data_IF_439390629982
#
_entry.id   IF_439390629982
#
_cell.length_a   1.000
_cell.length_b   1.000
_cell.length_c   1.000
_cell.angle_alpha   90.00
_cell.angle_beta   90.00
_cell.angle_gamma   90.00
#
_symmetry.space_group_name_H-M   'P 1'
#
loop_
_entity.id
_entity.type
_entity.pdbx_description
1 polymer ?
#
# COMPACT_ATOMS: atom_id res chain seq x y z
N UNK A 1 -16.76 -12.81 12.20
CA UNK A 1 -15.84 -13.87 13.35
C UNK A 1 -14.98 -12.56 14.64
N UNK A 2 -15.54 -12.67 15.80
CA UNK A 2 -14.48 -11.18 16.71
C UNK A 2 -13.36 -12.09 17.19
N UNK A 3 -12.53 -12.22 15.89
CA UNK A 3 -11.35 -12.79 16.73
C UNK A 3 -9.94 -11.91 16.98
N UNK A 4 -9.07 -12.14 16.89
CA UNK A 4 -7.97 -10.88 17.68
C UNK A 4 -7.30 -10.87 15.68
N UNK A 5 -6.79 -9.76 15.74
CA UNK A 5 -5.86 -9.45 14.42
C UNK A 5 -4.69 -10.97 14.36
N UNK A 6 -5.00 -11.36 12.97
CA UNK A 6 -3.40 -12.62 13.04
C UNK A 6 -3.44 -12.88 11.47
N UNK A 7 -2.44 -13.28 11.11
CA UNK A 7 -1.93 -13.90 9.75
C UNK A 7 -3.48 -14.45 9.06
N UNK A 8 -3.05 -13.75 7.82
CA UNK A 8 -4.52 -14.82 6.72
C UNK A 8 -6.11 -14.22 7.17
N UNK A 9 -5.74 -13.06 8.03
CA UNK A 9 -7.52 -12.48 8.60
C UNK A 9 -8.05 -11.65 7.41
N UNK A 10 -7.79 -11.12 6.65
CA UNK A 10 -7.76 -9.81 5.38
C UNK A 10 -8.18 -10.68 4.33
N UNK A 11 -9.37 -10.66 3.62
CA UNK A 11 -9.47 -10.87 1.95
C UNK A 11 -10.42 -9.56 1.50
N UNK A 12 -9.84 -9.15 0.59
CA UNK A 12 -10.41 -7.74 0.13
C UNK A 12 -10.48 -8.11 -1.55
N UNK A 13 -11.73 -7.72 -1.64
CA UNK A 13 -12.05 -7.78 -3.40
C UNK A 13 -10.98 -6.39 -4.05
N UNK A 14 -10.47 -6.85 -5.18
CA UNK A 14 -9.92 -5.86 -5.88
C UNK A 14 -10.57 -6.39 -7.41
N UNK A 15 -11.14 -5.56 -7.89
CA UNK A 15 -12.11 -5.58 -9.94
C UNK A 15 -12.42 -7.10 -9.81
N UNK A 16 -11.73 -7.98 -10.84
CA UNK A 16 -12.10 -9.31 -10.83
C UNK A 16 -11.17 -10.32 -10.08
N UNK A 17 -10.53 -10.14 -9.21
CA UNK A 17 -9.48 -10.51 -8.19
C UNK A 17 -10.15 -10.74 -6.89
N UNK A 18 -9.33 -11.16 -5.73
CA UNK A 18 -9.21 -10.70 -4.61
C UNK A 18 -7.88 -11.20 -3.86
N UNK A 19 -7.42 -9.83 -3.11
CA UNK A 19 -6.44 -10.20 -2.43
C UNK A 19 -6.72 -10.79 -0.89
N UNK A 20 -5.71 -11.67 -0.60
CA UNK A 20 -5.67 -12.16 0.78
C UNK A 20 -4.11 -12.11 1.52
N UNK A 21 -4.14 -11.49 2.87
CA UNK A 21 -3.08 -10.93 3.31
C UNK A 21 -3.83 -11.12 5.28
N UNK A 22 -2.47 -10.19 5.68
CA UNK A 22 -0.83 -10.89 5.54
C UNK A 22 -0.17 -11.89 6.41
N UNK A 23 1.38 -11.93 5.92
CA UNK A 23 2.00 -12.58 7.39
C UNK A 23 2.72 -11.29 8.01
N UNK A 24 3.39 -11.79 9.42
CA UNK A 24 3.98 -10.73 10.02
C UNK A 24 5.21 -11.21 10.54
N UNK A 25 6.44 -11.40 9.31
CA UNK A 25 7.83 -12.01 9.55
C UNK A 25 8.82 -10.74 9.77
N UNK A 26 9.68 -11.26 10.84
CA UNK A 26 10.78 -10.25 10.90
C UNK A 26 11.82 -10.82 9.98
N UNK A 27 12.55 -9.25 9.18
CA UNK A 27 13.58 -9.47 8.15
C UNK A 27 14.43 -8.35 8.85
N UNK A 28 15.79 -9.15 8.72
CA UNK A 28 17.23 -8.68 8.75
C UNK A 28 17.50 -6.96 7.57
N UNK A 29 17.02 -7.93 6.17
CA UNK A 29 17.19 -7.20 4.79
C UNK A 29 15.97 -6.23 4.57
N UNK A 30 15.81 -5.45 4.23
CA UNK A 30 14.95 -4.78 3.55
C UNK A 30 14.37 -5.36 1.80
N UNK A 31 15.53 -5.29 1.52
CA UNK A 31 15.76 -5.64 0.01
C UNK A 31 15.68 -7.24 -0.39
N UNK A 32 15.69 -8.33 0.75
CA UNK A 32 15.47 -9.29 0.57
C UNK A 32 13.67 -9.66 1.07
N UNK A 33 13.19 -10.26 -0.01
CA UNK A 33 11.58 -10.16 0.47
C UNK A 33 11.56 -11.53 -0.22
N UNK A 34 11.91 -12.71 -0.01
CA UNK A 34 11.51 -14.33 -0.39
C UNK A 34 9.96 -13.90 0.15
N UNK A 35 9.51 -14.74 -0.78
CA UNK A 35 7.78 -15.13 -0.48
C UNK A 35 7.91 -16.74 -0.37
N UNK A 36 7.81 -17.42 0.81
CA UNK A 36 8.49 -18.83 1.77
C UNK A 36 6.57 -18.95 1.33
N UNK A 37 7.25 -20.67 0.73
CA UNK A 37 6.15 -21.45 0.15
C UNK A 37 4.64 -21.45 1.67
N UNK A 38 5.71 -21.44 2.53
CA UNK A 38 4.63 -21.96 3.98
C UNK A 38 3.79 -20.91 4.21
N UNK A 39 3.53 -19.57 3.69
CA UNK A 39 2.98 -18.10 3.90
C UNK A 39 2.24 -18.33 2.77
N UNK A 40 2.45 -18.53 1.76
CA UNK A 40 0.97 -18.82 0.53
C UNK A 40 0.05 -19.94 1.21
N UNK A 41 0.44 -21.25 2.18
CA UNK A 41 0.22 -22.67 2.22
C UNK A 41 -0.83 -21.65 3.22
N UNK A 42 -0.31 -21.26 4.10
CA UNK A 42 -0.63 -20.26 4.95
C UNK A 42 -2.61 -19.30 4.62
N UNK A 43 -1.68 -18.50 3.58
CA UNK A 43 -2.80 -17.65 3.01
C UNK A 43 -4.40 -18.89 2.28
N UNK A 44 -3.92 -19.99 1.84
CA UNK A 44 -4.97 -20.32 1.64
C UNK A 44 -5.28 -21.51 2.84
N UNK A 45 -5.12 -21.66 3.62
CA UNK A 45 -5.38 -22.28 4.80
C UNK A 45 -6.23 -21.41 5.50
N UNK A 46 -5.86 -20.31 6.05
CA UNK A 46 -6.94 -19.30 6.66
C UNK A 46 -8.44 -18.84 5.72
N UNK A 47 -7.69 -18.61 4.44
CA UNK A 47 -9.05 -18.12 3.48
C UNK A 47 -10.04 -19.62 3.37
N UNK A 48 -9.52 -20.63 3.38
CA UNK A 48 -11.09 -21.61 3.22
C UNK A 48 -11.48 -21.62 4.91
N UNK A 49 -11.12 -20.84 5.74
CA UNK A 49 -11.50 -20.75 6.93
C UNK A 49 -12.97 -19.89 6.96
N UNK A 50 -12.44 -18.71 6.04
CA UNK A 50 -13.02 -17.92 5.82
C UNK A 50 -14.50 -17.65 4.77
N UNK A 51 -13.82 -18.13 4.08
CA UNK A 51 -14.23 -18.54 1.98
C UNK A 51 -13.88 -20.18 2.07
N UNK A 52 -15.39 -20.94 2.10
CA UNK A 52 -14.90 -22.48 1.55
C UNK A 52 -14.40 -22.67 0.41
N UNK A 53 -13.57 -23.24 0.30
CA UNK A 53 -12.95 -23.98 -0.97
C UNK A 53 -12.12 -22.79 -1.56
N UNK A 54 -11.77 -21.48 -0.97
CA UNK A 54 -10.73 -20.57 -1.52
C UNK A 54 -9.64 -21.14 -1.89
N UNK A 55 -9.28 -22.40 -1.69
CA UNK A 55 -7.62 -22.65 -1.52
C UNK A 55 -7.78 -23.81 -3.03
N UNK A 56 -8.88 -23.67 -3.68
CA UNK A 56 -8.95 -24.49 -5.21
C UNK A 56 -9.42 -23.28 -6.39
N UNK A 57 -9.30 -21.70 -5.55
CA UNK A 57 -8.72 -20.66 -6.74
C UNK A 57 -7.58 -20.99 -7.31
N UNK A 58 -7.74 -20.47 -8.28
CA UNK A 58 -6.41 -19.70 -9.02
C UNK A 58 -5.45 -18.98 -8.49
N UNK A 59 -4.08 -19.20 -8.38
CA UNK A 59 -3.33 -18.06 -7.47
C UNK A 59 -2.51 -17.29 -8.49
N UNK A 60 -2.96 -15.89 -8.72
CA UNK A 60 -2.61 -14.89 -10.00
C UNK A 60 -0.70 -14.37 -9.39
N UNK A 61 -0.90 -14.01 -8.49
CA UNK A 61 0.81 -13.52 -7.98
C UNK A 61 0.59 -13.13 -6.87
N UNK A 62 1.41 -13.53 -6.24
CA UNK A 62 1.99 -13.05 -4.59
C UNK A 62 3.19 -11.57 -4.51
N UNK A 63 3.07 -10.90 -3.47
CA UNK A 63 3.86 -9.82 -3.49
C UNK A 63 4.18 -9.75 -2.06
N UNK A 64 5.56 -9.32 -1.43
CA UNK A 64 5.52 -9.26 0.24
C UNK A 64 6.27 -7.56 0.12
N UNK A 65 6.21 -6.77 1.25
CA UNK A 65 6.87 -5.48 1.42
C UNK A 65 7.05 -5.44 3.12
N UNK A 66 7.99 -4.34 3.18
CA UNK A 66 8.64 -4.73 4.53
C UNK A 66 8.18 -3.19 5.15
N UNK A 67 7.77 -3.64 6.52
CA UNK A 67 7.01 -2.10 7.04
C UNK A 67 8.18 -1.70 8.02
N UNK A 68 8.67 -0.91 7.64
CA UNK A 68 9.73 -0.13 8.55
C UNK A 68 9.20 0.48 10.17
N UNK A 69 9.06 -0.50 11.32
CA UNK A 69 8.79 -0.49 13.00
C UNK A 69 9.38 0.45 13.28
N UNK A 70 9.51 1.36 14.12
CA UNK A 70 10.40 1.69 14.73
C UNK A 70 9.80 2.18 16.30
N UNK A 71 10.45 1.89 17.18
CA UNK A 71 10.36 2.26 18.48
C UNK A 71 11.52 2.26 19.07
N UNK A 72 11.90 3.50 19.47
CA UNK A 72 13.28 3.95 20.49
C UNK A 72 13.17 3.25 21.95
N UNK A 73 14.50 2.59 21.79
CA UNK A 73 14.74 1.41 23.17
C UNK A 73 13.74 0.30 23.30
N UNK A 74 13.15 -0.03 21.97
CA UNK A 74 12.45 -1.15 22.16
C UNK A 74 13.25 -2.33 21.87
N UNK A 75 12.73 -3.75 21.94
CA UNK A 75 13.76 -4.83 22.34
C UNK A 75 12.64 -6.12 21.82
N UNK A 76 11.38 -5.96 21.90
CA UNK A 76 10.33 -7.08 22.53
C UNK A 76 10.09 -7.60 21.18
N UNK A 77 8.60 -8.20 21.15
CA UNK A 77 8.23 -8.71 19.66
C UNK A 77 8.14 -8.02 18.22
N UNK A 78 7.81 -8.26 17.26
CA UNK A 78 7.42 -7.62 15.63
C UNK A 78 5.81 -6.95 16.07
N UNK A 79 5.01 -7.79 16.04
CA UNK A 79 3.63 -7.47 16.37
C UNK A 79 3.06 -6.60 17.17
N UNK A 80 4.29 -6.16 18.35
CA UNK A 80 3.60 -4.78 19.49
C UNK A 80 4.81 -3.91 19.39
N UNK A 81 5.66 -4.18 18.72
CA UNK A 81 6.03 -2.45 17.67
C UNK A 81 5.14 -1.53 17.24
N UNK A 82 5.21 -0.66 17.59
CA UNK A 82 4.42 0.69 17.56
C UNK A 82 4.19 1.45 16.36
N UNK A 83 3.51 0.57 15.48
CA UNK A 83 2.94 1.73 14.17
C UNK A 83 2.71 2.81 14.07
N UNK A 84 2.88 3.59 15.62
CA UNK A 84 2.75 5.26 15.78
C UNK A 84 3.49 5.79 14.77
N UNK A 85 3.15 7.04 14.50
CA UNK A 85 4.00 8.33 13.60
C UNK A 85 5.55 8.26 14.44
N UNK A 86 6.47 8.12 14.39
CA UNK A 86 7.70 9.07 14.68
C UNK A 86 8.56 10.23 13.82
N UNK A 87 8.24 11.15 14.90
CA UNK A 87 9.26 12.99 13.87
C UNK A 87 10.82 12.57 14.96
N UNK A 88 11.45 12.96 14.44
CA UNK A 88 13.01 12.55 15.39
C UNK A 88 13.57 14.23 14.84
N UNK A 89 13.38 14.85 15.62
CA UNK A 89 14.60 16.27 15.78
C UNK A 89 15.70 16.04 15.86
N UNK A 90 16.56 16.29 14.88
CA UNK A 90 17.87 16.16 15.08
C UNK A 90 18.86 17.32 15.65
N UNK A 91 17.92 17.84 15.88
CA UNK A 91 19.17 19.26 16.25
C UNK A 91 18.52 19.36 18.09
N UNK A 92 17.18 19.01 18.35
CA UNK A 92 17.41 18.09 20.23
C UNK A 92 17.79 17.13 20.32
N UNK A 93 17.82 16.02 19.66
CA UNK A 93 18.79 14.68 19.61
C UNK A 93 19.99 14.87 19.72
N UNK A 94 20.63 15.15 18.50
CA UNK A 94 21.65 15.22 17.92
C UNK A 94 22.75 16.09 17.92
N UNK A 95 22.22 18.04 18.28
CA UNK A 95 22.80 18.73 17.72
C UNK A 95 22.90 19.34 16.64
N UNK A 96 22.18 18.73 15.45
CA UNK A 96 22.00 18.65 13.76
C UNK A 96 20.99 19.62 13.42
N UNK A 97 20.61 20.77 12.96
CA UNK A 97 20.01 21.71 13.13
C UNK A 97 19.14 21.51 11.47
N UNK A 98 18.44 21.59 11.05
CA UNK A 98 17.66 21.35 9.71
C UNK A 98 17.35 19.81 9.49
N UNK A 99 17.75 19.42 10.03
CA UNK A 99 17.27 17.86 9.89
C UNK A 99 16.41 16.85 10.58
N UNK A 100 15.67 16.65 9.98
CA UNK A 100 14.20 15.96 10.56
C UNK A 100 14.02 14.42 9.40
N UNK A 101 13.54 13.56 10.21
CA UNK A 101 13.58 11.99 9.83
C UNK A 101 12.05 11.60 10.29
N UNK A 102 11.32 11.29 9.66
CA UNK A 102 10.11 10.89 10.25
C UNK A 102 10.10 9.19 9.46
N UNK A 103 9.88 8.54 10.30
CA UNK A 103 9.58 6.96 9.77
C UNK A 103 8.00 6.44 10.78
N UNK A 104 7.92 5.22 10.53
CA UNK A 104 6.96 4.46 11.22
C UNK A 104 5.90 5.03 10.06
N UNK A 105 4.65 4.69 10.98
CA UNK A 105 3.10 5.38 10.61
C UNK A 105 2.68 4.63 9.31
N UNK A 106 1.09 4.82 9.24
CA UNK A 106 0.73 3.72 8.47
C UNK A 106 0.80 4.68 7.10
N UNK A 107 0.15 3.92 5.73
CA UNK A 107 -0.52 5.01 4.68
C UNK A 107 -1.31 5.63 5.18
N UNK A 108 -2.41 5.46 6.15
CA UNK A 108 -3.81 6.02 5.99
C UNK A 108 -3.46 7.15 7.06
N UNK A 109 -2.46 7.12 7.58
CA UNK A 109 -1.98 8.73 8.55
C UNK A 109 -0.73 9.36 7.75
N UNK A 110 -0.93 9.12 6.49
CA UNK A 110 0.62 9.98 5.47
C UNK A 110 0.20 10.75 5.72
N UNK A 111 -1.00 11.95 5.72
CA UNK A 111 -0.86 13.54 5.21
C UNK A 111 -0.86 14.13 6.97
N UNK A 112 -1.12 13.01 7.48
CA UNK A 112 -0.76 13.74 9.17
C UNK A 112 0.70 13.65 9.32
N UNK A 113 1.13 12.54 9.04
CA UNK A 113 2.60 12.61 9.04
C UNK A 113 3.59 14.04 8.85
N UNK A 114 2.73 13.72 7.48
CA UNK A 114 3.72 15.35 5.94
C UNK A 114 3.36 16.41 7.26
N UNK A 115 1.65 16.92 7.37
CA UNK A 115 1.32 17.72 7.76
C UNK A 115 2.65 18.02 9.31
N UNK A 116 2.91 17.16 10.11
CA UNK A 116 3.56 16.78 11.34
C UNK A 116 4.96 17.10 11.21
N UNK A 117 5.37 16.89 10.47
CA UNK A 117 6.94 17.43 9.85
C UNK A 117 7.09 18.06 8.72
N UNK A 118 5.82 18.96 8.35
CA UNK A 118 6.35 20.42 7.96
C UNK A 118 6.21 21.19 8.84
N UNK A 119 4.74 21.20 9.97
CA UNK A 119 5.08 22.00 11.17
C UNK A 119 6.19 22.20 11.87
N UNK A 120 7.00 21.00 12.13
CA UNK A 120 8.37 21.09 12.76
C UNK A 120 9.44 21.81 12.07
N UNK A 121 9.34 21.77 10.41
CA UNK A 121 10.64 22.54 9.84
C UNK A 121 9.85 24.03 9.89
N UNK A 122 8.90 24.71 9.80
CA UNK A 122 8.61 25.27 9.66
C UNK A 122 8.94 26.48 10.58
N UNK A 123 8.75 25.82 11.96
CA UNK A 123 9.27 26.08 13.26
C UNK A 123 10.49 26.43 13.19
N UNK A 124 11.13 25.51 12.78
CA UNK A 124 12.61 25.38 12.64
C UNK A 124 13.69 26.62 11.78
N UNK A 125 12.65 26.82 10.36
CA UNK A 125 12.85 28.27 9.66
C UNK A 125 12.41 29.53 9.89
N UNK A 126 11.49 29.07 11.20
CA UNK A 126 11.00 30.64 11.38
C UNK A 126 9.56 31.18 10.63
N UNK A 127 8.96 30.21 9.73
CA UNK A 127 8.09 30.53 8.98
C UNK A 127 6.43 30.04 9.38
N UNK A 128 5.61 30.97 9.58
CA UNK A 128 4.56 30.62 9.64
C UNK A 128 3.49 30.60 8.47
N UNK A 129 3.21 29.35 8.39
CA UNK A 129 2.27 28.77 7.38
C UNK A 129 1.35 27.89 7.64
N UNK A 130 -0.09 27.97 7.67
CA UNK A 130 -1.13 27.62 7.95
C UNK A 130 -0.78 26.04 6.77
N UNK A 131 -1.11 25.06 7.35
CA UNK A 131 -1.23 23.45 5.98
C UNK A 131 -2.95 23.39 5.46
N UNK A 132 -2.81 23.47 4.46
CA UNK A 132 -3.96 23.26 3.72
C UNK A 132 -4.47 21.81 3.41
N UNK A 133 -3.58 20.53 3.49
CA UNK A 133 -3.32 19.36 2.60
C UNK A 133 -5.00 18.93 3.04
N UNK A 134 -5.73 19.04 4.15
CA UNK A 134 -6.80 18.42 4.47
C UNK A 134 -7.84 18.99 3.85
N UNK A 135 -8.01 19.74 2.79
CA UNK A 135 -8.93 20.56 2.15
C UNK A 135 -8.64 20.47 0.46
N UNK A 136 -7.25 20.38 -0.04
CA UNK A 136 -6.60 20.21 -1.46
C UNK A 136 -6.64 19.07 -1.54
N UNK A 137 -7.35 18.97 -2.70
CA UNK A 137 -7.60 17.76 -3.35
C UNK A 137 -6.29 17.39 -4.03
N UNK A 138 -6.23 16.24 -3.95
CA UNK A 138 -4.82 15.49 -5.05
C UNK A 138 -4.79 15.34 -6.72
N UNK A 139 -4.00 16.16 -6.87
CA UNK A 139 -4.03 16.33 -8.45
C UNK A 139 -4.44 15.24 -9.15
N UNK A 140 -5.27 15.28 -10.42
CA UNK A 140 -5.72 13.98 -11.36
C UNK A 140 -6.76 13.07 -10.48
N UNK A 141 -7.49 13.83 -9.88
CA UNK A 141 -8.49 12.80 -9.02
C UNK A 141 -10.06 13.55 -9.79
N UNK A 142 -10.63 12.28 -10.81
CA UNK A 142 -11.85 12.74 -11.25
C UNK A 142 -12.54 12.85 -9.85
N UNK A 143 -14.26 13.34 -10.16
CA UNK A 143 -14.59 13.38 -8.72
C UNK A 143 -15.78 12.60 -9.38
N UNK A 144 -15.91 11.34 -7.68
CA UNK A 144 -17.20 10.60 -7.70
C UNK A 144 -16.70 9.68 -6.65
N UNK A 145 -17.77 8.24 -6.58
CA UNK A 145 -17.50 7.29 -5.67
C UNK A 145 -17.13 6.12 -6.41
N UNK A 146 -15.48 5.58 -5.98
CA UNK A 146 -14.87 4.56 -7.12
C UNK A 146 -15.90 3.20 -7.04
N UNK A 147 -16.15 3.06 -7.82
CA UNK A 147 -17.03 1.56 -8.11
C UNK A 147 -16.12 0.64 -8.59
N UNK A 148 -16.44 -1.20 -7.71
CA UNK A 148 -15.86 -1.92 -7.85
C UNK A 148 -15.74 -2.31 -9.60
N UNK A 149 -17.04 -2.73 -9.83
CA UNK A 149 -17.65 -3.05 -11.54
C UNK A 149 -16.92 -2.31 -12.99
N UNK A 150 -16.43 -0.93 -12.60
CA UNK A 150 -16.26 -0.19 -13.60
C UNK A 150 -15.38 -0.58 -14.69
N UNK A 151 -14.45 -1.58 -14.77
CA UNK A 151 -13.95 -2.14 -15.61
C UNK A 151 -14.80 -3.37 -16.25
N UNK A 152 -15.34 -3.64 -15.73
CA UNK A 152 -16.10 -4.81 -16.02
C UNK A 152 -17.16 -4.18 -17.07
N UNK A 153 -18.04 -3.47 -16.39
CA UNK A 153 -19.08 -2.44 -17.33
C UNK A 153 -18.38 -2.06 -18.65
N UNK A 154 -17.18 -1.08 -18.41
CA UNK A 154 -16.66 -0.68 -20.03
C UNK A 154 -16.62 -1.57 -20.80
N UNK A 155 -16.11 -2.61 -20.62
CA UNK A 155 -15.65 -3.92 -21.52
C UNK A 155 -16.92 -4.54 -22.20
N UNK A 156 -18.01 -4.48 -21.02
CA UNK A 156 -18.97 -5.38 -21.40
C UNK A 156 -20.26 -4.29 -23.09
N UNK A 157 -20.32 -2.86 -22.33
CA UNK A 157 -20.92 -1.59 -22.85
C UNK A 157 -20.15 -1.64 -24.52
N UNK A 158 -18.69 -1.74 -24.27
CA UNK A 158 -18.41 -1.07 -25.40
C UNK A 158 -17.33 -2.33 -25.99
N UNK A 159 -17.96 -3.77 -25.47
CA UNK A 159 -17.91 -4.78 -26.36
C UNK A 159 -15.94 -5.05 -26.79
N UNK A 160 -15.50 -4.71 -25.75
CA UNK A 160 -13.62 -4.44 -25.92
C UNK A 160 -12.71 -5.89 -25.35
N UNK A 161 -13.86 -7.31 -25.72
CA UNK A 161 -13.46 -8.00 -25.53
C UNK A 161 -12.05 -9.01 -25.97
N UNK A 162 -11.76 -8.47 -27.67
CA UNK A 162 -10.89 -8.54 -27.91
C UNK A 162 -9.46 -7.47 -27.74
N UNK A 163 -9.89 -6.74 -26.96
CA UNK A 163 -8.84 -5.46 -27.05
C UNK A 163 -8.11 -6.14 -25.47
N UNK A 164 -8.48 -6.50 -24.78
CA UNK A 164 -7.87 -7.08 -23.66
C UNK A 164 -6.28 -7.91 -23.78
N UNK A 165 -5.74 -7.28 -23.21
CA UNK A 165 -4.24 -7.71 -22.72
C UNK A 165 -4.18 -8.43 -21.60
N UNK A 166 -5.04 -8.28 -20.39
CA UNK A 166 -4.88 -9.20 -19.57
C UNK A 166 -6.12 -9.24 -19.12
N UNK A 167 -7.09 -10.73 -18.83
CA UNK A 167 -8.46 -10.94 -18.52
C UNK A 167 -9.05 -11.07 -17.29
N UNK A 168 -7.54 -10.89 -16.22
CA UNK A 168 -7.89 -11.10 -14.88
C UNK A 168 -7.96 -9.67 -14.11
N UNK A 169 -7.39 -8.98 -14.44
CA UNK A 169 -7.36 -7.75 -14.32
C UNK A 169 -8.44 -6.61 -15.22
N UNK A 170 -8.73 -7.16 -16.55
CA UNK A 170 -9.84 -6.24 -17.22
C UNK A 170 -9.00 -5.01 -17.89
N UNK A 171 -7.59 -5.76 -17.63
CA UNK A 171 -6.55 -4.88 -18.55
C UNK A 171 -6.68 -4.32 -19.82
N UNK A 172 -7.07 -3.20 -20.70
CA UNK A 172 -7.23 -3.29 -22.38
C UNK A 172 -5.85 -2.82 -22.77
N UNK A 173 -5.19 -3.20 -24.09
CA UNK A 173 -4.58 -2.42 -24.71
C UNK A 173 -4.54 -0.91 -24.43
N UNK A 174 -5.68 -0.03 -24.84
CA UNK A 174 -5.59 1.44 -24.50
C UNK A 174 -5.12 1.79 -23.52
N UNK A 175 -5.67 0.56 -22.20
CA UNK A 175 -4.92 1.85 -21.00
C UNK A 175 -4.04 1.45 -21.00
N UNK A 176 -2.91 0.74 -21.25
CA UNK A 176 -1.22 0.63 -21.84
C UNK A 176 -0.85 1.26 -21.65
N UNK A 177 -1.51 1.57 -23.39
CA UNK A 177 -1.37 2.86 -24.60
C UNK A 177 -1.42 4.63 -23.83
N UNK A 178 -2.10 4.13 -22.74
CA UNK A 178 -2.41 5.24 -22.32
C UNK A 178 -1.80 5.77 -21.33
N UNK A 179 -0.93 4.86 -20.14
CA UNK A 179 -0.62 4.77 -19.56
C UNK A 179 1.26 4.78 -19.76
N UNK A 180 1.42 4.55 -20.79
CA UNK A 180 2.92 4.54 -21.59
C UNK A 180 3.00 6.22 -22.01
N UNK A 181 1.81 6.96 -22.46
CA UNK A 181 1.97 8.12 -22.86
C UNK A 181 1.92 9.07 -22.00
N UNK A 182 0.77 9.08 -20.64
CA UNK A 182 1.22 10.33 -20.02
C UNK A 182 2.03 9.91 -18.89
N UNK A 183 2.88 8.86 -18.99
CA UNK A 183 4.51 8.54 -18.21
C UNK A 183 5.65 8.05 -19.18
N UNK A 184 6.19 9.35 -19.59
CA UNK A 184 7.06 8.92 -20.67
C UNK A 184 8.47 8.41 -20.17
N UNK A 185 9.19 7.79 -19.25
CA UNK A 185 9.69 7.04 -18.72
C UNK A 185 9.14 6.44 -17.41
N UNK A 186 8.01 5.81 -18.10
CA UNK A 186 7.41 4.11 -17.22
C UNK A 186 8.58 3.02 -17.71
N UNK A 187 8.56 2.30 -16.85
CA UNK A 187 9.21 0.63 -17.13
C UNK A 187 7.91 0.07 -17.31
N UNK A 188 7.94 -1.45 -18.27
CA UNK A 188 7.19 -2.33 -17.72
C UNK A 188 7.30 -2.69 -16.35
N UNK A 189 7.67 -2.32 -15.58
CA UNK A 189 7.55 -2.82 -14.34
C UNK A 189 6.48 -2.09 -13.15
N UNK A 190 6.67 -0.81 -14.06
CA UNK A 190 5.70 0.58 -13.36
C UNK A 190 4.71 0.26 -14.05
N UNK A 191 4.45 0.39 -15.25
CA UNK A 191 2.99 -0.41 -16.15
C UNK A 191 2.49 -1.70 -15.51
N UNK A 192 2.98 -2.13 -14.99
CA UNK A 192 2.39 -3.89 -14.35
C UNK A 192 2.28 -2.90 -12.54
N UNK A 193 2.51 -1.90 -12.21
CA UNK A 193 2.29 -1.40 -10.72
C UNK A 193 0.63 -0.53 -10.94
N UNK A 194 0.60 0.27 -12.03
CA UNK A 194 -0.58 0.69 -11.76
C UNK A 194 -1.82 0.06 -12.76
#
# INVERSE_FOLDING_TARGET
RCKMPADGDILVPVHTVAIIGTTDERVTDPELLPIEPWEVQLMLDEGDKLVPGMSKARILRAWAGVRPLYQEGYAGDSRDATRALALLDHQQRDGVSGFLTITGGKWTTFRLMAQTTMDKACAQLGVERACRTADTPVPGTEQGYYWLGHRLHEVEEHHLQGDLVCECELVTRRMLEHAARSNPTVTLDDLRRD
#
